data_IF_863705256968
#
_entry.id   IF_863705256968
#
_cell.length_a   1.000
_cell.length_b   1.000
_cell.length_c   1.000
_cell.angle_alpha   90.00
_cell.angle_beta   90.00
_cell.angle_gamma   90.00
#
_symmetry.space_group_name_H-M   'P 1'
#
loop_
_entity.id
_entity.type
_entity.pdbx_description
1 polymer ?
#
# COMPACT_ATOMS: atom_id res chain seq x y z
N UNK A 1 -7.65 -22.51 -15.73
CA UNK A 1 -6.28 -21.90 -14.71
C UNK A 1 -6.29 -20.64 -14.78
N UNK A 2 -7.40 -19.65 -16.01
CA UNK A 2 -7.43 -18.52 -15.96
C UNK A 2 -8.30 -17.18 -14.95
N UNK A 3 -8.81 -18.65 -14.05
CA UNK A 3 -10.29 -17.43 -13.14
C UNK A 3 -9.08 -17.28 -11.82
N UNK A 4 -8.20 -18.02 -11.30
CA UNK A 4 -7.18 -17.63 -10.23
C UNK A 4 -6.14 -16.73 -10.63
N UNK A 5 -5.90 -16.63 -11.27
CA UNK A 5 -4.70 -15.82 -12.09
C UNK A 5 -5.37 -14.30 -11.46
N UNK A 6 -6.48 -14.00 -12.40
CA UNK A 6 -7.50 -12.80 -12.87
C UNK A 6 -7.88 -12.50 -10.76
N UNK A 7 -7.85 -13.21 -10.45
CA UNK A 7 -8.36 -13.25 -8.78
C UNK A 7 -7.18 -12.27 -7.76
N UNK A 8 -5.94 -13.22 -8.27
CA UNK A 8 -4.87 -12.40 -7.55
C UNK A 8 -4.23 -11.28 -7.77
N UNK A 9 -4.38 -10.69 -8.77
CA UNK A 9 -4.29 -9.69 -9.42
C UNK A 9 -5.10 -8.26 -8.67
N UNK A 10 -6.20 -9.09 -8.58
CA UNK A 10 -7.26 -7.85 -8.13
C UNK A 10 -6.95 -8.05 -6.21
N UNK A 11 -6.44 -9.23 -5.87
CA UNK A 11 -6.11 -9.35 -4.27
C UNK A 11 -5.01 -8.75 -3.84
N UNK A 12 -3.89 -9.03 -4.66
CA UNK A 12 -2.39 -8.06 -4.87
C UNK A 12 -2.86 -6.80 -4.65
N UNK A 13 -3.66 -5.99 -6.03
CA UNK A 13 -3.90 -4.83 -5.93
C UNK A 13 -4.90 -3.79 -4.85
N UNK A 14 -5.78 -4.71 -4.59
CA UNK A 14 -6.59 -4.40 -3.10
C UNK A 14 -5.19 -4.33 -1.78
N UNK A 15 -4.59 -5.06 -1.45
CA UNK A 15 -3.78 -5.71 -0.36
C UNK A 15 -2.73 -4.16 -0.79
N UNK A 16 -2.21 -4.17 -1.62
CA UNK A 16 -1.02 -2.94 -1.64
C UNK A 16 -1.95 -1.78 -1.98
N UNK A 17 -2.80 -1.31 -2.26
CA UNK A 17 -3.65 -0.19 -1.95
C UNK A 17 -4.16 0.72 -0.71
N UNK A 18 -4.72 -0.67 -0.09
CA UNK A 18 -5.34 -0.61 1.55
C UNK A 18 -3.85 -0.46 2.28
N UNK A 19 -2.57 -1.24 2.15
CA UNK A 19 -1.47 -1.29 2.82
C UNK A 19 -0.97 0.26 2.74
N UNK A 20 -1.25 0.63 1.51
CA UNK A 20 -0.07 2.06 1.41
C UNK A 20 -1.25 3.19 2.06
N UNK A 21 -2.42 2.85 2.15
CA UNK A 21 -3.44 3.98 2.80
C UNK A 21 -3.01 3.92 4.38
N UNK A 22 -3.16 2.75 4.71
CA UNK A 22 -2.74 2.67 6.31
C UNK A 22 -1.01 2.91 6.38
N UNK A 23 -0.01 2.31 5.81
CA UNK A 23 1.18 3.16 5.57
C UNK A 23 1.29 4.81 5.83
N UNK A 24 0.15 5.26 5.09
CA UNK A 24 0.37 6.81 4.79
C UNK A 24 -0.36 7.58 5.98
N UNK A 25 -1.32 7.02 6.49
CA UNK A 25 -2.49 7.59 7.63
C UNK A 25 -1.22 7.24 8.88
N UNK A 26 -0.55 5.39 9.16
CA UNK A 26 0.28 5.52 10.34
C UNK A 26 1.66 6.02 10.27
N UNK A 27 1.97 6.42 9.15
CA UNK A 27 2.98 7.45 9.18
C UNK A 27 2.85 8.62 9.71
N UNK A 28 2.18 9.31 9.40
CA UNK A 28 1.40 10.55 10.10
C UNK A 28 0.93 10.64 11.38
N UNK A 29 0.20 9.15 12.44
CA UNK A 29 0.24 9.26 13.52
C UNK A 29 1.63 8.97 14.18
N UNK A 30 2.37 7.55 14.09
CA UNK A 30 3.15 7.33 14.27
C UNK A 30 4.72 8.80 14.29
N UNK A 31 4.56 9.40 13.63
CA UNK A 31 5.48 10.98 13.49
C UNK A 31 4.83 12.22 14.45
N UNK A 32 3.51 12.13 15.00
CA UNK A 32 2.84 13.07 15.87
C UNK A 32 2.70 12.49 17.11
N UNK A 33 2.47 10.98 17.38
CA UNK A 33 1.82 10.95 18.73
C UNK A 33 2.53 9.15 18.99
N UNK A 34 3.79 8.59 17.69
CA UNK A 34 4.24 7.33 18.00
C UNK A 34 5.50 7.21 18.91
N UNK A 35 5.41 5.71 19.39
CA UNK A 35 6.61 5.46 20.08
C UNK A 35 7.56 4.93 19.05
N UNK A 36 8.96 4.57 19.53
CA UNK A 36 10.11 3.80 18.32
C UNK A 36 9.39 2.91 18.23
N UNK A 37 9.14 1.95 19.04
CA UNK A 37 8.84 0.29 18.91
C UNK A 37 7.33 -0.07 18.39
N UNK A 38 6.48 0.82 18.40
CA UNK A 38 5.39 0.86 17.34
C UNK A 38 5.61 1.52 16.06
N UNK A 39 6.45 2.28 15.79
CA UNK A 39 6.61 2.37 14.64
C UNK A 39 7.36 1.62 13.51
N UNK A 40 8.16 1.07 14.29
CA UNK A 40 9.04 -0.27 13.57
C UNK A 40 8.11 -1.55 13.89
N UNK A 41 6.93 -1.69 14.52
CA UNK A 41 6.08 -2.77 13.97
C UNK A 41 5.05 -2.29 12.85
N UNK A 42 4.40 -1.44 13.29
CA UNK A 42 3.45 -1.07 12.14
C UNK A 42 3.69 -0.76 10.98
N UNK A 43 5.05 0.09 10.82
CA UNK A 43 5.32 0.47 9.30
C UNK A 43 6.34 -0.84 8.53
N UNK A 44 7.18 -0.97 9.18
CA UNK A 44 7.99 -2.52 8.53
C UNK A 44 7.77 -3.15 8.85
N UNK A 45 6.58 -3.78 9.75
CA UNK A 45 6.19 -5.37 9.59
C UNK A 45 5.25 -4.99 9.41
N UNK A 46 3.97 -4.60 9.85
CA UNK A 46 2.80 -4.87 9.03
C UNK A 46 2.33 -4.16 7.92
N UNK A 47 2.84 -2.70 7.40
CA UNK A 47 1.86 -2.17 6.62
C UNK A 47 3.31 -3.02 5.14
N UNK A 48 4.23 -3.17 5.55
CA UNK A 48 5.26 -3.61 4.44
C UNK A 48 4.97 -5.17 4.41
N UNK A 49 4.54 -5.86 5.22
CA UNK A 49 4.00 -7.12 4.98
C UNK A 49 2.38 -7.36 4.53
N UNK A 50 1.75 -6.73 4.51
CA UNK A 50 0.65 -6.30 3.70
C UNK A 50 0.42 -6.01 2.31
N UNK A 51 1.88 -5.42 1.87
CA UNK A 51 2.25 -4.44 0.41
C UNK A 51 2.79 -5.85 -0.30
N UNK A 52 3.12 -5.83 -0.97
CA UNK A 52 3.67 -6.71 -1.87
C UNK A 52 4.20 -6.37 -3.49
N UNK A 53 5.64 -5.97 -3.64
CA UNK A 53 6.17 -5.80 -5.27
C UNK A 53 6.66 -7.18 -5.67
N UNK A 54 7.16 -8.24 -4.77
CA UNK A 54 7.32 -9.21 -5.45
C UNK A 54 6.27 -10.45 -6.66
N UNK A 55 5.05 -9.92 -5.53
CA UNK A 55 3.98 -10.42 -6.24
C UNK A 55 3.22 -10.02 -7.66
N UNK A 56 3.37 -8.46 -7.46
CA UNK A 56 3.11 -7.59 -8.75
C UNK A 56 4.28 -8.02 -9.85
N UNK A 57 5.71 -8.10 -9.34
CA UNK A 57 6.80 -8.43 -10.49
C UNK A 57 6.07 -10.22 -11.11
N UNK A 58 5.85 -10.91 -10.16
CA UNK A 58 5.59 -12.44 -10.94
C UNK A 58 4.29 -12.10 -11.57
N UNK A 59 3.24 -11.24 -11.00
CA UNK A 59 1.72 -11.57 -11.79
C UNK A 59 1.93 -10.17 -13.57
N UNK A 60 3.23 -9.22 -13.53
CA UNK A 60 3.65 -8.65 -14.54
C UNK A 60 3.95 -9.58 -15.64
N UNK A 61 5.20 -10.67 -15.13
CA UNK A 61 6.28 -11.37 -16.37
C UNK A 61 5.28 -12.46 -16.81
N UNK A 62 4.69 -13.10 -16.04
CA UNK A 62 3.50 -13.99 -16.75
C UNK A 62 2.73 -13.80 -17.40
N UNK A 63 3.17 -14.61 -19.08
CA UNK A 63 2.46 -14.13 -20.26
C UNK A 63 1.12 -14.39 -20.04
N UNK A 64 0.70 -13.14 -19.70
CA UNK A 64 -0.64 -12.84 -19.52
C UNK A 64 -1.24 -11.99 -19.91
N UNK A 65 -1.96 -11.37 -20.54
CA UNK A 65 -2.36 -9.77 -20.85
C UNK A 65 -3.07 -8.83 -20.17
N UNK A 66 -2.02 -8.12 -20.18
CA UNK A 66 -2.26 -6.46 -18.99
C UNK A 66 -1.51 -6.56 -18.38
N UNK A 67 -0.24 -7.28 -18.15
CA UNK A 67 0.44 -7.72 -16.87
C UNK A 67 0.92 -5.66 -16.57
N UNK A 68 1.53 -4.82 -18.00
CA UNK A 68 2.07 -3.95 -18.06
C UNK A 68 1.03 -3.20 -17.13
N UNK A 69 -0.43 -2.75 -17.57
CA UNK A 69 -1.55 -2.01 -16.72
C UNK A 69 -1.91 -2.31 -15.51
N UNK A 70 -1.44 -4.05 -15.37
CA UNK A 70 -1.92 -4.31 -13.98
C UNK A 70 -0.70 -3.09 -12.96
N UNK A 71 0.82 -3.36 -13.17
CA UNK A 71 1.99 -2.83 -12.60
C UNK A 71 1.37 -1.28 -12.58
N UNK A 72 0.76 -0.32 -14.06
CA UNK A 72 0.98 0.73 -13.76
C UNK A 72 -0.29 1.34 -13.00
N UNK A 73 -1.80 0.16 -12.76
CA UNK A 73 -2.81 0.64 -11.98
C UNK A 73 -2.09 0.57 -10.32
N UNK A 74 -1.27 -0.19 -9.93
CA UNK A 74 -0.66 -0.62 -8.62
C UNK A 74 0.09 0.73 -8.40
N UNK A 75 0.90 1.19 -9.06
CA UNK A 75 1.62 2.40 -8.93
C UNK A 75 0.70 3.70 -8.63
N UNK A 76 0.28 3.55 -9.92
CA UNK A 76 -0.13 5.02 -10.11
C UNK A 76 -1.22 5.40 -8.42
N UNK A 77 -2.41 4.04 -8.37
CA UNK A 77 -3.23 4.45 -7.54
C UNK A 77 -2.83 4.24 -5.98
N UNK A 78 -1.64 3.71 -6.04
CA UNK A 78 -0.62 3.70 -4.76
C UNK A 78 -0.49 5.18 -4.40
N UNK A 79 0.43 5.98 -5.50
CA UNK A 79 0.74 7.40 -5.42
C UNK A 79 -0.41 7.97 -5.29
N UNK A 80 -1.52 8.29 -6.13
CA UNK A 80 -3.00 9.07 -5.39
C UNK A 80 -3.53 8.39 -4.21
N UNK A 81 -3.61 7.63 -3.86
CA UNK A 81 -4.13 7.20 -1.70
C UNK A 81 -2.99 7.81 -1.46
N UNK A 82 -1.81 7.85 -1.74
CA UNK A 82 -0.43 9.22 -0.47
C UNK A 82 -0.78 10.45 -0.81
N UNK A 83 -1.53 11.00 -1.93
CA UNK A 83 -1.37 12.44 -1.78
C UNK A 83 -3.04 12.76 -1.28
N UNK A 84 -3.68 11.55 -1.29
CA UNK A 84 -4.80 12.13 -0.46
C UNK A 84 -4.90 11.88 1.08
N UNK A 85 -4.68 11.07 0.86
CA UNK A 85 -4.49 9.84 2.80
C UNK A 85 -3.34 11.20 3.50
N UNK A 86 -2.11 11.53 2.74
CA UNK A 86 -1.53 12.25 3.26
C UNK A 86 -1.59 13.80 4.41
N UNK A 87 -2.45 14.32 3.31
CA UNK A 87 -2.90 15.82 3.79
C UNK A 87 -4.59 15.52 4.61
N UNK A 88 -5.18 14.72 4.59
CA UNK A 88 -6.13 14.31 5.49
C UNK A 88 -5.88 13.42 6.63
N UNK A 89 -4.40 12.79 7.41
CA UNK A 89 -4.36 12.55 8.44
C UNK A 89 -3.40 13.40 9.04
N UNK A 90 -2.72 14.43 8.11
CA UNK A 90 -2.17 15.99 8.91
C UNK A 90 -3.26 16.59 9.62
N UNK A 91 -4.50 16.32 8.86
CA UNK A 91 -5.54 17.34 9.66
C UNK A 91 -6.69 16.57 10.05
N UNK A 92 -6.59 15.32 10.66
CA UNK A 92 -7.26 14.30 11.30
C UNK A 92 -5.97 14.11 12.58
N UNK A 93 -5.20 14.19 12.47
CA UNK A 93 -4.05 14.30 13.62
C UNK A 93 -3.18 15.24 14.19
N UNK A 94 -4.14 16.28 15.25
CA UNK A 94 -3.20 17.31 15.33
C UNK A 94 -1.45 17.47 15.82
N UNK A 95 -0.68 18.23 15.49
CA UNK A 95 0.70 18.03 15.82
C UNK A 95 0.49 18.60 17.50
N UNK A 96 1.53 17.85 18.29
CA UNK A 96 1.33 18.28 19.82
C UNK A 96 2.21 19.53 19.27
N UNK A 97 1.47 20.41 20.32
CA UNK A 97 1.38 21.76 20.89
C UNK A 97 2.45 21.64 22.00
#
# INVERSE_FOLDING_TARGET
>A
MGLEIADGRNATLVANLIGVALATFLLVLMERRGTMNMRHFLLPGFCAGLTTFSAVAGLTIVPSKGGQLFLFHNVMFSLLIMIVVLPISRKLIPART
#
